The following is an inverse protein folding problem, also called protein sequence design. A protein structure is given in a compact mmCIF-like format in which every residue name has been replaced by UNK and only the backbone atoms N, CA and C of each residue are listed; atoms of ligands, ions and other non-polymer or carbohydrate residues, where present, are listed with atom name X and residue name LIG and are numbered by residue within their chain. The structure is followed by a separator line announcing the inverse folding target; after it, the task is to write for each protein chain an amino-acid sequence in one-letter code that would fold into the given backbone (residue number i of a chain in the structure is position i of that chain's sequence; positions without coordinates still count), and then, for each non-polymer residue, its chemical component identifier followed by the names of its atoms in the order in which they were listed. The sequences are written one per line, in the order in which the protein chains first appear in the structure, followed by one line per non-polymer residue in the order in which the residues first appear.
data_IF_788715466352
#
_entry.id   IF_788715466352
#
_cell.length_a   1.000
_cell.length_b   1.000
_cell.length_c   1.000
_cell.angle_alpha   90.00
_cell.angle_beta   90.00
_cell.angle_gamma   90.00
#
_symmetry.space_group_name_H-M   'P 1'
#
loop_
_entity.id
_entity.type
_entity.pdbx_description
1 polymer ?
#
# COMPACT_ATOMS: atom_id res chain seq x y z
N UNK A 1 12.48 -0.72 24.96
CA UNK A 1 13.45 -0.59 24.19
C UNK A 1 12.84 -1.68 23.09
N UNK A 2 13.11 -0.87 21.29
CA UNK A 2 12.86 -1.87 20.29
C UNK A 2 14.16 -2.22 20.13
N UNK A 3 13.92 -3.62 19.08
CA UNK A 3 14.72 -4.58 18.52
C UNK A 3 15.20 -4.49 17.18
N UNK A 4 16.62 -3.55 16.88
CA UNK A 4 16.77 -3.62 15.67
C UNK A 4 18.09 -4.56 15.11
N UNK A 5 17.53 -4.46 13.49
CA UNK A 5 18.45 -5.61 12.99
C UNK A 5 19.27 -4.89 11.93
N UNK A 6 20.83 -5.18 12.08
CA UNK A 6 21.92 -5.11 11.63
C UNK A 6 22.58 -6.20 10.66
N UNK A 7 23.02 -5.71 9.40
CA UNK A 7 23.98 -6.59 8.81
C UNK A 7 25.04 -6.16 8.19
N UNK A 8 25.94 -7.14 7.91
CA UNK A 8 27.49 -7.05 8.04
C UNK A 8 27.49 -7.09 6.58
N UNK A 9 27.86 -6.27 5.81
CA UNK A 9 28.32 -6.43 4.42
C UNK A 9 29.25 -7.46 3.67
N UNK A 10 30.35 -7.76 4.59
CA UNK A 10 31.25 -9.09 4.71
C UNK A 10 30.90 -10.27 4.65
N UNK A 11 30.48 -10.30 5.95
CA UNK A 11 29.92 -12.07 6.49
C UNK A 11 28.97 -12.25 5.76
N UNK A 12 27.68 -11.45 5.19
CA UNK A 12 26.48 -11.68 4.93
C UNK A 12 25.41 -12.43 6.35
N UNK A 13 25.75 -11.99 7.54
CA UNK A 13 25.15 -12.02 8.69
C UNK A 13 24.14 -10.93 9.38
N UNK A 14 23.33 -11.36 10.30
CA UNK A 14 22.21 -10.21 10.98
C UNK A 14 22.65 -10.64 12.26
N UNK A 15 22.27 -9.47 12.78
CA UNK A 15 23.01 -9.17 14.14
C UNK A 15 21.27 -8.67 14.76
N UNK A 16 20.59 -9.11 15.86
CA UNK A 16 19.28 -8.24 16.15
C UNK A 16 20.00 -7.42 17.89
N UNK A 17 19.58 -6.70 18.04
CA UNK A 17 19.97 -5.56 18.95
C UNK A 17 19.24 -4.90 19.77
N UNK A 18 18.87 -4.80 21.33
CA UNK A 18 17.97 -4.29 21.58
C UNK A 18 18.43 -2.42 21.74
N UNK A 19 17.92 -1.42 21.26
CA UNK A 19 18.51 -0.17 21.44
C UNK A 19 17.87 0.89 22.10
N UNK A 20 17.98 2.23 22.66
CA UNK A 20 16.93 3.40 22.53
C UNK A 20 16.86 3.60 20.92
N UNK A 21 16.00 4.34 21.08
CA UNK A 21 15.76 5.09 19.56
C UNK A 21 16.72 6.31 19.02
N UNK A 22 17.37 6.69 20.03
CA UNK A 22 18.26 7.71 20.02
C UNK A 22 19.84 7.04 19.35
N UNK A 23 19.92 5.66 19.74
CA UNK A 23 21.00 5.09 19.08
C UNK A 23 20.40 3.71 17.79
N UNK A 24 19.40 4.26 17.12
CA UNK A 24 19.31 2.98 16.55
C UNK A 24 20.00 2.96 14.74
N UNK A 25 20.71 4.05 14.51
CA UNK A 25 21.57 3.98 13.05
C UNK A 25 23.00 4.54 13.68
N UNK A 26 23.52 4.12 15.09
CA UNK A 26 24.59 3.90 15.82
C UNK A 26 25.49 2.44 15.15
N UNK A 27 26.68 2.32 13.92
CA UNK A 27 26.76 1.24 13.55
C UNK A 27 27.38 0.28 14.80
N UNK A 28 27.40 -1.09 14.33
CA UNK A 28 27.89 -2.24 15.41
C UNK A 28 28.86 -3.02 14.91
N UNK A 29 29.66 -3.40 15.53
CA UNK A 29 30.87 -4.17 15.83
C UNK A 29 30.50 -5.31 15.45
N UNK A 30 30.93 -6.34 14.41
CA UNK A 30 30.57 -7.18 13.67
C UNK A 30 31.35 -8.35 14.75
N UNK A 31 30.58 -9.73 15.33
CA UNK A 31 31.46 -10.84 15.98
C UNK A 31 32.70 -11.50 15.37
N UNK A 32 32.28 -11.90 13.84
CA UNK A 32 32.83 -12.55 13.48
C UNK A 32 34.46 -11.85 12.38
N UNK A 33 33.81 -10.66 11.17
CA UNK A 33 34.96 -9.66 11.03
C UNK A 33 35.45 -7.91 11.61
N UNK A 34 34.90 -8.10 12.73
CA UNK A 34 34.84 -6.75 13.57
C UNK A 34 34.79 -5.35 12.18
N UNK A 35 34.45 -6.04 11.62
CA UNK A 35 33.76 -4.74 10.45
C UNK A 35 32.51 -3.99 11.30
N UNK A 36 31.95 -2.77 10.64
CA UNK A 36 30.96 -2.13 10.80
C UNK A 36 29.63 -2.61 10.27
N UNK A 37 28.73 -2.97 10.95
CA UNK A 37 27.58 -3.86 10.78
C UNK A 37 26.42 -2.60 10.75
N UNK A 38 25.42 -2.13 9.29
CA UNK A 38 24.82 -1.15 9.47
C UNK A 38 23.20 -2.07 9.35
N UNK A 39 22.40 -0.53 9.86
CA UNK A 39 21.15 -0.69 10.69
C UNK A 39 20.49 -1.44 8.89
N UNK A 40 19.70 -2.45 9.06
CA UNK A 40 18.58 -2.78 7.73
C UNK A 40 16.99 -1.78 7.86
N UNK A 41 16.12 -1.23 7.34
CA UNK A 41 15.36 -1.10 7.50
C UNK A 41 14.44 -1.63 7.34
N UNK A 42 13.19 -2.20 8.00
CA UNK A 42 12.13 -2.99 8.15
C UNK A 42 11.50 -2.61 6.99
N UNK A 43 11.43 -3.91 6.01
CA UNK A 43 10.58 -3.89 4.75
C UNK A 43 8.84 -4.03 5.09
N UNK A 44 8.01 -3.10 5.20
CA UNK A 44 6.80 -3.37 5.15
C UNK A 44 6.15 -3.24 3.68
N UNK A 45 5.60 -4.07 3.19
CA UNK A 45 4.88 -4.54 2.16
C UNK A 45 3.12 -3.62 2.36
N UNK A 46 2.72 -2.70 2.28
CA UNK A 46 1.69 -1.95 2.30
C UNK A 46 0.61 -2.70 1.29
N UNK A 47 -0.45 -3.41 1.22
CA UNK A 47 -1.36 -3.59 -0.22
C UNK A 47 -1.38 -1.97 -0.23
N UNK A 48 -1.44 -1.14 -1.39
CA UNK A 48 -2.33 -0.29 -1.76
C UNK A 48 -3.80 -0.80 -2.20
N UNK A 49 -5.04 -0.17 -1.97
CA UNK A 49 -6.25 -0.17 -2.05
C UNK A 49 -6.43 0.28 -3.55
N UNK A 50 -7.13 -0.88 -4.27
CA UNK A 50 -7.64 -0.06 -5.20
C UNK A 50 -8.06 1.01 -5.34
N UNK A 51 -7.31 1.76 -6.89
CA UNK A 51 -8.22 3.06 -7.05
C UNK A 51 -9.63 3.13 -7.27
N UNK A 52 -10.30 3.64 -6.24
CA UNK A 52 -11.72 3.72 -6.66
C UNK A 52 -12.21 3.63 -7.86
N UNK A 53 -13.40 2.81 -8.07
CA UNK A 53 -13.37 2.96 -9.37
C UNK A 53 -14.00 4.33 -10.43
N UNK A 54 -13.54 4.49 -11.25
CA UNK A 54 -13.92 6.26 -11.96
C UNK A 54 -15.28 6.25 -12.35
N UNK A 55 -16.50 7.09 -12.29
CA UNK A 55 -17.46 7.14 -12.36
C UNK A 55 -17.70 7.03 -14.20
N UNK A 56 -18.32 6.29 -14.24
CA UNK A 56 -18.89 5.94 -15.67
C UNK A 56 -19.98 6.41 -16.39
N UNK A 57 -20.01 7.70 -16.73
CA UNK A 57 -21.03 8.73 -16.67
C UNK A 57 -21.45 8.21 -18.86
N UNK A 58 -22.92 8.12 -18.54
CA UNK A 58 -23.18 7.65 -19.66
C UNK A 58 -23.43 8.83 -20.45
N UNK A 59 -22.45 8.36 -22.22
CA UNK A 59 -22.68 9.65 -23.20
C UNK A 59 -23.91 9.75 -23.44
N UNK A 60 -24.47 10.93 -24.10
CA UNK A 60 -25.67 11.57 -24.27
C UNK A 60 -26.44 10.59 -25.26
N UNK A 61 -25.57 10.30 -26.14
CA UNK A 61 -25.90 9.16 -27.49
C UNK A 61 -26.64 7.99 -26.82
N UNK A 62 -26.11 7.47 -25.80
CA UNK A 62 -26.46 6.51 -25.18
C UNK A 62 -27.66 6.20 -24.53
N UNK A 63 -28.24 7.95 -24.12
CA UNK A 63 -29.25 8.26 -23.48
C UNK A 63 -30.39 8.06 -24.37
N UNK A 64 -30.23 9.23 -25.99
CA UNK A 64 -31.09 9.68 -26.55
C UNK A 64 -32.01 8.58 -27.07
N UNK A 65 -32.01 7.21 -27.17
CA UNK A 65 -33.52 6.32 -27.90
C UNK A 65 -33.99 5.87 -26.88
N UNK A 66 -34.57 6.25 -25.96
CA UNK A 66 -35.87 5.84 -25.27
C UNK A 66 -36.84 6.63 -26.22
N UNK A 67 -37.26 6.01 -27.97
CA UNK A 67 -38.16 5.76 -28.42
C UNK A 67 -39.59 5.52 -27.82
N UNK A 68 -39.89 5.59 -26.97
CA UNK A 68 -41.22 5.36 -26.83
C UNK A 68 -42.67 5.59 -27.10
N UNK A 69 -43.35 4.99 -27.05
CA UNK A 69 -45.01 5.84 -27.36
C UNK A 69 -45.03 6.40 -26.27
N UNK A 70 -46.54 7.37 -26.12
CA UNK A 70 -46.82 8.12 -25.10
C UNK A 70 -47.45 7.22 -24.12
N UNK A 71 -47.61 5.79 -24.04
CA UNK A 71 -48.07 4.95 -23.00
C UNK A 71 -46.77 3.51 -22.84
N UNK A 72 -46.09 3.63 -22.77
CA UNK A 72 -45.01 2.94 -22.30
C UNK A 72 -44.35 2.55 -21.12
N UNK A 73 -44.67 1.04 -20.70
CA UNK A 73 -44.62 0.76 -19.30
C UNK A 73 -43.30 1.26 -18.38
N UNK A 74 -42.27 1.59 -19.47
CA UNK A 74 -41.24 2.30 -18.75
C UNK A 74 -41.46 3.75 -18.52
N UNK A 75 -42.34 4.63 -18.86
CA UNK A 75 -42.40 5.90 -18.01
C UNK A 75 -43.84 6.24 -17.96
N UNK A 76 -44.97 5.33 -18.00
CA UNK A 76 -46.37 5.63 -17.10
C UNK A 76 -45.68 5.57 -15.57
N UNK A 77 -46.17 6.56 -15.00
CA UNK A 77 -46.01 7.33 -13.79
C UNK A 77 -46.92 5.73 -13.02
N UNK A 78 -46.16 5.14 -11.85
CA UNK A 78 -46.98 3.88 -11.28
C UNK A 78 -47.79 4.93 -10.20
N UNK A 79 -49.45 5.30 -10.40
CA UNK A 79 -50.32 5.11 -9.33
C UNK A 79 -50.38 3.97 -8.15
N UNK A 80 -50.20 4.93 -7.17
CA UNK A 80 -50.01 3.63 -5.92
C UNK A 80 -51.32 3.59 -5.47
#
# INVERSE_FOLDING_TARGET
MPIYLFGCPECEIELEELRPAWRADEPLECPVCHGLCVREPSRFSVRSAPPPPQPVYANPQQVARALHGLDCDCCRPRRR
#
